data_IF_549908712772
#
_entry.id   IF_549908712772
#
_cell.length_a   1.000
_cell.length_b   1.000
_cell.length_c   1.000
_cell.angle_alpha   90.00
_cell.angle_beta   90.00
_cell.angle_gamma   90.00
#
_symmetry.space_group_name_H-M   'P 1'
#
loop_
_entity.id
_entity.type
_entity.pdbx_description
1 polymer ?
#
# COMPACT_ATOMS: atom_id res chain seq x y z
N UNK A 1 4.90 3.08 31.04
CA UNK A 1 5.71 2.89 29.36
C UNK A 1 4.79 2.41 28.26
N UNK A 2 4.63 2.85 27.03
CA UNK A 2 3.96 2.84 25.80
C UNK A 2 4.75 1.70 25.62
N UNK A 3 4.21 0.40 25.05
CA UNK A 3 5.09 -0.73 24.10
C UNK A 3 4.94 -0.23 23.13
N UNK A 4 6.23 -0.22 23.03
CA UNK A 4 7.11 -0.49 21.23
C UNK A 4 6.21 -1.44 20.68
N UNK A 5 6.00 -2.00 21.12
CA UNK A 5 4.91 -3.40 20.28
C UNK A 5 3.66 -3.14 19.27
N UNK A 6 3.20 -1.87 20.09
CA UNK A 6 2.01 -0.69 20.14
C UNK A 6 2.06 -0.19 19.11
N UNK A 7 3.19 0.38 18.82
CA UNK A 7 3.21 1.25 17.67
C UNK A 7 3.84 0.39 16.25
N UNK A 8 4.43 -0.52 16.65
CA UNK A 8 5.02 -1.50 15.23
C UNK A 8 3.95 -1.95 14.77
N UNK A 9 2.88 -1.82 15.16
CA UNK A 9 1.72 -2.40 14.55
C UNK A 9 0.17 -1.06 13.66
N UNK A 10 1.23 0.12 14.09
CA UNK A 10 0.32 1.10 13.34
C UNK A 10 1.43 1.44 12.07
N UNK A 11 2.73 1.08 12.34
CA UNK A 11 3.49 1.06 10.75
C UNK A 11 2.98 0.36 9.46
N UNK A 12 2.71 0.75 8.36
CA UNK A 12 2.30 0.26 7.01
C UNK A 12 3.27 -1.14 6.69
N UNK A 13 4.58 -1.13 7.17
CA UNK A 13 5.26 -2.58 6.86
C UNK A 13 5.96 -2.99 8.35
N UNK A 14 6.04 -4.18 8.28
CA UNK A 14 6.78 -5.44 9.66
C UNK A 14 7.88 -5.66 9.47
N UNK A 15 8.28 -5.17 10.12
CA UNK A 15 9.77 -5.86 9.96
C UNK A 15 10.27 -7.44 10.33
N UNK A 16 10.44 -8.46 9.63
CA UNK A 16 10.85 -9.77 10.01
C UNK A 16 12.15 -9.85 9.89
N UNK A 17 12.27 -10.18 11.06
CA UNK A 17 13.65 -10.21 11.74
C UNK A 17 14.29 -12.09 11.49
N UNK A 18 15.31 -11.90 10.29
CA UNK A 18 15.92 -13.17 10.39
C UNK A 18 16.27 -13.83 11.35
N UNK A 19 16.27 -15.03 11.49
CA UNK A 19 16.82 -15.84 12.54
C UNK A 19 18.31 -15.47 13.39
N UNK A 20 18.31 -15.54 14.53
CA UNK A 20 19.28 -15.58 15.19
C UNK A 20 19.87 -13.97 15.17
N UNK A 21 19.12 -13.02 14.64
CA UNK A 21 19.31 -11.30 14.47
C UNK A 21 18.37 -11.26 15.96
N UNK A 22 19.31 -9.93 16.57
CA UNK A 22 18.50 -9.55 17.53
C UNK A 22 17.39 -8.45 17.60
N UNK A 23 16.31 -8.78 18.17
CA UNK A 23 15.12 -8.14 18.22
C UNK A 23 15.70 -6.38 17.84
N UNK A 24 14.71 -5.84 16.72
CA UNK A 24 14.91 -4.06 16.75
C UNK A 24 14.40 -3.62 17.49
N UNK A 25 14.57 -2.46 17.91
CA UNK A 25 13.72 -1.58 18.76
C UNK A 25 12.71 -0.70 17.44
N UNK A 26 11.57 -0.61 17.93
CA UNK A 26 10.46 0.11 17.31
C UNK A 26 10.70 1.72 16.95
N UNK A 27 11.97 2.45 17.67
CA UNK A 27 12.64 3.95 16.74
C UNK A 27 13.44 3.46 15.31
N UNK A 28 13.65 2.11 15.45
CA UNK A 28 14.85 1.93 14.73
C UNK A 28 14.09 1.63 13.43
N UNK A 29 13.12 0.39 13.47
CA UNK A 29 11.83 -0.03 12.65
C UNK A 29 11.05 1.39 11.60
N UNK A 30 10.18 2.42 12.63
CA UNK A 30 9.94 3.63 12.09
C UNK A 30 11.19 4.31 11.16
N UNK A 31 12.46 4.81 11.98
CA UNK A 31 13.21 5.23 10.49
C UNK A 31 13.81 4.51 9.77
N UNK A 32 13.79 3.14 9.61
CA UNK A 32 14.32 2.37 8.51
C UNK A 32 13.04 1.60 7.55
N UNK A 33 12.11 2.19 7.46
CA UNK A 33 10.62 1.65 6.67
C UNK A 33 10.77 1.37 5.24
N UNK A 34 11.08 0.05 5.12
CA UNK A 34 11.42 -0.39 3.87
C UNK A 34 12.86 -0.45 3.21
N UNK A 35 13.99 -0.20 4.34
CA UNK A 35 15.42 -0.45 4.18
C UNK A 35 15.86 -1.11 3.59
N UNK A 36 16.33 -1.78 2.94
CA UNK A 36 16.63 -3.60 2.24
C UNK A 36 18.23 -3.23 2.61
N UNK A 37 19.00 -4.47 4.04
CA UNK A 37 20.16 -4.23 3.31
C UNK A 37 20.93 -5.07 2.51
N UNK A 38 22.46 -4.48 2.55
CA UNK A 38 23.16 -5.26 0.75
C UNK A 38 23.19 -6.75 1.06
N UNK A 39 23.44 -7.49 0.70
CA UNK A 39 23.89 -8.53 0.85
C UNK A 39 25.03 -9.27 1.39
N UNK A 40 25.24 -9.73 2.61
CA UNK A 40 26.11 -10.05 3.21
C UNK A 40 26.50 -9.23 4.77
N UNK A 41 25.38 -8.35 4.60
CA UNK A 41 25.20 -7.04 5.75
C UNK A 41 24.69 -7.94 7.13
N UNK A 42 25.33 -7.73 8.41
CA UNK A 42 24.70 -8.29 9.08
C UNK A 42 24.67 -6.94 10.53
N UNK A 43 23.66 -7.07 11.48
CA UNK A 43 23.76 -6.16 12.56
C UNK A 43 24.16 -5.45 13.54
N UNK A 44 25.57 -6.90 13.76
CA UNK A 44 26.85 -7.33 14.63
C UNK A 44 27.23 -8.13 13.87
N UNK A 45 28.40 -8.25 14.31
CA UNK A 45 29.64 -8.80 13.95
C UNK A 45 29.22 -10.23 14.23
N UNK A 46 28.73 -10.46 15.24
CA UNK A 46 28.40 -11.88 15.64
C UNK A 46 27.16 -12.52 15.13
N UNK A 47 26.21 -11.84 14.34
CA UNK A 47 25.14 -12.38 13.60
C UNK A 47 25.36 -13.07 12.49
N UNK A 48 24.87 -14.13 12.13
CA UNK A 48 24.99 -14.44 10.79
C UNK A 48 24.03 -13.73 9.38
N UNK A 49 24.65 -13.95 8.14
CA UNK A 49 23.88 -13.06 7.19
C UNK A 49 22.45 -13.60 7.21
N UNK A 50 21.63 -12.46 6.67
CA UNK A 50 20.31 -12.63 6.53
C UNK A 50 20.11 -14.27 5.56
N UNK A 51 19.23 -15.19 5.43
CA UNK A 51 19.05 -16.34 4.57
C UNK A 51 19.09 -15.78 2.93
N UNK A 52 19.31 -16.69 1.71
CA UNK A 52 19.25 -16.12 0.18
C UNK A 52 17.63 -15.75 0.29
N UNK A 53 16.92 -14.64 -0.37
CA UNK A 53 15.92 -14.35 -0.83
C UNK A 53 14.70 -14.01 0.50
N UNK A 54 15.46 -13.44 2.00
CA UNK A 54 15.12 -13.27 3.10
C UNK A 54 14.09 -12.12 2.21
N UNK A 55 13.16 -11.68 3.09
CA UNK A 55 11.79 -10.37 3.20
C UNK A 55 12.28 -10.02 4.02
N UNK A 56 12.67 -9.10 4.16
CA UNK A 56 13.18 -8.13 5.47
C UNK A 56 11.36 -7.09 5.92
N UNK A 57 10.71 -6.83 4.93
CA UNK A 57 9.36 -5.66 4.97
C UNK A 57 8.11 -6.98 4.74
N UNK A 58 7.68 -6.99 5.72
CA UNK A 58 6.32 -7.40 4.77
C UNK A 58 4.90 -6.69 5.29
N UNK A 59 3.84 -6.36 4.25
CA UNK A 59 3.03 -5.75 4.66
C UNK A 59 1.75 -6.14 5.87
N UNK A 60 1.80 -5.14 6.67
CA UNK A 60 0.74 -4.64 7.53
C UNK A 60 -0.25 -4.59 6.90
N UNK A 61 -1.52 -5.81 6.03
CA UNK A 61 -2.75 -5.22 5.79
C UNK A 61 -3.25 -4.46 6.16
N UNK A 62 -3.42 -3.92 8.03
CA UNK A 62 -4.80 -3.23 8.66
C UNK A 62 -3.81 -1.84 8.30
N UNK A 63 -2.68 -1.50 8.56
CA UNK A 63 -2.26 -0.31 8.49
C UNK A 63 -1.77 0.41 7.07
N UNK A 64 -1.19 -0.88 5.86
CA UNK A 64 -1.26 -0.52 4.86
C UNK A 64 -2.29 -0.21 3.94
N UNK A 65 -3.29 -0.86 4.16
CA UNK A 65 -4.72 -0.30 4.03
C UNK A 65 -4.81 1.07 3.89
N UNK A 66 -4.67 1.50 4.83
CA UNK A 66 -4.76 3.04 5.79
C UNK A 66 -4.04 4.00 4.76
N UNK A 67 -2.99 3.81 5.21
CA UNK A 67 -1.96 4.28 4.34
C UNK A 67 -1.77 4.98 2.56
N UNK A 68 -2.14 3.78 2.02
CA UNK A 68 -2.40 3.10 0.66
C UNK A 68 -3.75 4.11 0.21
N UNK A 69 -5.09 4.39 1.14
CA UNK A 69 -6.53 4.52 0.29
C UNK A 69 -5.89 5.95 0.29
N UNK A 70 -5.06 6.51 0.77
CA UNK A 70 -4.52 8.18 0.33
C UNK A 70 -3.83 8.32 -0.62
N UNK A 71 -3.32 7.59 -1.08
CA UNK A 71 -2.67 7.39 -3.18
C UNK A 71 -3.47 6.78 -3.80
N UNK A 72 -4.58 5.69 -3.38
CA UNK A 72 -5.61 5.26 -4.07
C UNK A 72 -6.37 5.57 -4.83
N UNK A 73 -7.11 6.30 -3.66
CA UNK A 73 -8.42 7.15 -3.78
C UNK A 73 -8.98 7.68 -5.53
N UNK A 74 -7.21 8.26 -5.89
CA UNK A 74 -8.24 8.75 -7.60
C UNK A 74 -8.05 7.75 -8.43
N UNK A 75 -6.83 6.69 -8.05
CA UNK A 75 -7.29 5.20 -9.09
C UNK A 75 -8.49 4.32 -9.14
N UNK A 76 -8.71 4.00 -8.11
CA UNK A 76 -10.31 3.82 -7.07
C UNK A 76 -11.34 3.98 -8.15
N UNK A 77 -11.39 5.86 -7.92
CA UNK A 77 -12.41 6.77 -9.17
C UNK A 77 -12.22 6.31 -10.23
N UNK A 78 -11.33 6.34 -11.00
CA UNK A 78 -11.01 5.92 -12.08
C UNK A 78 -11.92 4.42 -12.61
N UNK A 79 -11.62 3.11 -11.79
CA UNK A 79 -11.84 2.32 -12.35
C UNK A 79 -13.41 2.51 -12.56
N UNK A 80 -13.64 3.09 -11.25
CA UNK A 80 -15.12 2.84 -11.62
C UNK A 80 -16.25 3.39 -12.08
N UNK A 81 -15.61 4.70 -12.44
CA UNK A 81 -15.80 5.54 -14.08
C UNK A 81 -16.07 4.37 -15.17
N UNK A 82 -14.90 3.76 -14.97
CA UNK A 82 -14.47 2.52 -16.45
C UNK A 82 -15.95 1.43 -16.24
N UNK A 83 -15.83 1.34 -15.04
CA UNK A 83 -16.92 0.83 -14.56
C UNK A 83 -18.67 0.65 -15.22
N UNK A 84 -18.44 1.77 -14.43
CA UNK A 84 -19.96 2.69 -14.60
C UNK A 84 -20.23 2.50 -16.52
N UNK A 85 -19.33 3.19 -17.06
CA UNK A 85 -19.45 3.56 -18.44
C UNK A 85 -19.57 2.16 -19.07
N UNK A 86 -18.92 1.30 -18.74
CA UNK A 86 -18.89 -0.56 -19.12
C UNK A 86 -20.58 -0.60 -18.98
N UNK A 87 -20.72 -0.85 -17.95
CA UNK A 87 -22.03 -1.12 -17.71
C UNK A 87 -23.27 -0.09 -17.82
N UNK A 88 -23.26 0.88 -18.26
CA UNK A 88 -23.96 1.94 -19.03
C UNK A 88 -23.91 1.05 -20.76
N UNK A 89 -22.95 1.00 -21.02
CA UNK A 89 -22.66 0.63 -22.31
C UNK A 89 -23.17 -1.27 -22.58
N UNK A 90 -23.61 -1.75 -21.71
CA UNK A 90 -24.18 -2.75 -21.72
C UNK A 90 -25.56 -2.76 -21.36
N UNK A 91 -26.21 -2.06 -20.43
CA UNK A 91 -27.44 -2.26 -20.45
C UNK A 91 -28.41 -1.23 -22.08
N UNK A 92 -27.81 -0.15 -22.57
CA UNK A 92 -27.77 0.53 -23.81
C UNK A 92 -28.08 -0.76 -25.03
N UNK A 93 -26.94 -1.68 -25.12
CA UNK A 93 -26.94 -2.83 -25.98
C UNK A 93 -27.89 -3.38 -25.93
N UNK A 94 -28.26 -4.10 -24.45
CA UNK A 94 -29.25 -5.12 -24.17
C UNK A 94 -31.02 -4.77 -24.32
N UNK A 95 -31.15 -3.54 -24.14
CA UNK A 95 -32.45 -2.90 -23.74
C UNK A 95 -32.65 -2.58 -25.70
N UNK A 96 -31.72 -2.47 -26.25
CA UNK A 96 -31.70 -1.64 -27.36
C UNK A 96 -32.04 -2.89 -28.42
N UNK A 97 -31.35 -3.88 -28.27
CA UNK A 97 -30.87 -5.62 -29.16
C UNK A 97 -32.74 -6.10 -29.38
N UNK A 98 -33.59 -5.99 -28.27
CA UNK A 98 -35.08 -6.03 -28.25
C UNK A 98 -35.33 -5.31 -28.78
N UNK A 99 -34.89 -3.95 -29.35
CA UNK A 99 -35.72 -3.26 -30.13
C UNK A 99 -35.43 -3.57 -31.49
N UNK A 100 -34.95 -4.38 -32.46
CA UNK A 100 -34.30 -4.40 -33.89
C UNK A 100 -33.78 -3.64 -34.08
N UNK A 101 -32.54 -3.38 -33.91
CA UNK A 101 -31.75 -2.11 -34.51
C UNK A 101 -30.79 -2.30 -35.37
N UNK A 102 -30.32 -0.77 -36.32
CA UNK A 102 -29.69 -1.33 -37.67
C UNK A 102 -27.93 -1.12 -36.90
N UNK A 103 -26.85 -1.85 -38.01
CA UNK A 103 -25.56 -1.80 -38.58
C UNK A 103 -24.92 -0.76 -37.31
N UNK A 104 -25.11 0.28 -37.00
CA UNK A 104 -24.54 1.09 -36.34
C UNK A 104 -24.07 1.18 -34.58
N UNK A 105 -24.96 0.12 -34.33
CA UNK A 105 -25.03 -0.47 -32.53
C UNK A 105 -23.77 -1.90 -32.91
N UNK A 106 -23.32 -2.13 -33.95
CA UNK A 106 -22.30 -3.27 -33.85
C UNK A 106 -20.98 -2.72 -33.40
N UNK A 107 -20.34 -1.26 -33.77
CA UNK A 107 -19.51 -0.38 -33.78
C UNK A 107 -19.52 -0.22 -31.99
N UNK A 108 -20.37 0.13 -31.49
CA UNK A 108 -21.12 0.53 -30.33
C UNK A 108 -20.57 -1.19 -29.52
N UNK A 109 -20.58 -1.82 -29.36
CA UNK A 109 -20.61 -3.28 -28.79
C UNK A 109 -18.99 -3.80 -28.60
N UNK A 110 -18.92 -3.25 -30.23
CA UNK A 110 -17.29 -3.88 -30.59
C UNK A 110 -16.41 -2.82 -29.92
N UNK A 111 -16.90 -1.46 -29.53
CA UNK A 111 -15.97 -0.12 -28.89
C UNK A 111 -15.78 -0.63 -27.36
N UNK A 112 -17.37 -0.72 -26.75
CA UNK A 112 -17.18 -1.26 -25.59
C UNK A 112 -16.54 -2.65 -25.24
N UNK A 113 -16.09 -3.58 -26.23
CA UNK A 113 -15.81 -4.98 -26.05
C UNK A 113 -14.23 -4.83 -25.91
N UNK A 114 -13.52 -4.19 -26.72
CA UNK A 114 -12.33 -3.59 -26.81
C UNK A 114 -11.81 -2.29 -26.11
N UNK A 115 -12.34 -1.76 -25.70
CA UNK A 115 -11.84 -0.62 -24.75
C UNK A 115 -12.16 -0.71 -23.60
N UNK A 116 -13.09 -1.74 -22.90
CA UNK A 116 -13.39 -2.25 -21.49
C UNK A 116 -12.35 -3.35 -20.93
N UNK A 117 -11.35 -4.25 -21.83
CA UNK A 117 -10.19 -4.48 -21.32
C UNK A 117 -8.83 -4.10 -21.48
N UNK A 118 -9.04 -2.89 -22.00
CA UNK A 118 -8.19 -2.13 -22.52
C UNK A 118 -7.62 -1.05 -21.23
N UNK A 119 -9.06 -0.82 -20.35
CA UNK A 119 -8.75 0.39 -19.63
C UNK A 119 -8.64 -0.70 -17.82
N UNK A 120 -8.91 -1.45 -17.90
CA UNK A 120 -8.34 -2.76 -16.78
C UNK A 120 -7.11 -2.72 -16.86
N UNK A 121 -6.23 -3.53 -18.33
CA UNK A 121 -4.91 -3.69 -18.20
C UNK A 121 -4.30 -2.66 -17.89
N UNK A 122 -4.75 -1.10 -18.49
CA UNK A 122 -4.02 -0.19 -18.14
C UNK A 122 -4.06 0.47 -16.52
N UNK A 123 -5.19 -0.09 -15.93
CA UNK A 123 -5.51 0.58 -14.73
C UNK A 123 -4.70 -0.62 -14.06
N UNK A 124 -4.81 -1.78 -14.26
CA UNK A 124 -3.72 -2.63 -13.19
C UNK A 124 -2.32 -2.38 -13.35
N UNK A 125 -1.67 -1.99 -14.73
CA UNK A 125 0.08 -1.71 -14.89
C UNK A 125 0.14 -0.06 -13.93
N UNK A 126 -1.35 0.49 -13.96
CA UNK A 126 -0.97 1.98 -13.17
C UNK A 126 -0.82 1.46 -11.39
N UNK A 127 -1.44 0.37 -11.51
CA UNK A 127 -1.57 0.04 -9.70
C UNK A 127 0.28 -0.70 -9.50
N UNK A 128 0.34 -1.31 -10.06
CA UNK A 128 1.60 -1.84 -10.23
C UNK A 128 3.07 -0.87 -10.25
N UNK A 129 3.03 0.67 -10.44
CA UNK A 129 3.55 2.03 -10.69
C UNK A 129 2.91 2.28 -9.66
N UNK A 130 2.16 2.34 -8.91
CA UNK A 130 1.54 3.24 -7.88
C UNK A 130 1.75 2.20 -6.41
N UNK A 131 2.11 1.08 -6.29
CA UNK A 131 2.74 0.52 -5.55
C UNK A 131 3.93 0.60 -5.34
N UNK A 132 5.16 0.40 -6.38
CA UNK A 132 6.68 1.05 -6.20
C UNK A 132 6.48 2.40 -5.93
N UNK A 133 5.81 3.64 -6.45
CA UNK A 133 6.08 4.40 -5.94
C UNK A 133 5.69 5.02 -4.62
N UNK A 134 4.94 4.07 -4.20
CA UNK A 134 4.17 4.02 -2.27
C UNK A 134 5.87 3.76 -1.49
N UNK A 135 5.96 2.51 -2.19
CA UNK A 135 7.37 2.00 -1.28
C UNK A 135 8.46 3.31 -1.55
N UNK A 136 8.56 3.52 -2.78
CA UNK A 136 10.08 5.02 -2.47
C UNK A 136 9.63 6.45 -1.95
N UNK A 137 7.97 6.26 -2.12
CA UNK A 137 7.78 7.37 -1.06
C UNK A 137 7.82 7.02 0.67
N UNK A 138 7.41 5.68 0.88
CA UNK A 138 7.56 5.10 2.36
C UNK A 138 9.22 5.63 2.37
N UNK A 139 9.82 4.91 1.76
CA UNK A 139 11.72 4.82 2.16
C UNK A 139 12.03 6.39 2.30
N UNK A 140 11.48 7.57 1.15
CA UNK A 140 12.11 8.69 1.47
C UNK A 140 11.53 9.35 2.47
N UNK A 141 10.24 9.39 2.96
CA UNK A 141 9.29 9.59 4.27
C UNK A 141 9.68 9.29 5.23
N UNK A 142 10.68 8.03 5.31
CA UNK A 142 10.39 7.29 6.63
C UNK A 142 11.00 7.93 7.78
N UNK A 143 12.18 8.87 7.91
CA UNK A 143 12.89 9.50 8.82
C UNK A 143 11.13 10.82 9.45
N UNK A 144 10.79 11.77 8.51
CA UNK A 144 9.50 12.13 8.86
C UNK A 144 8.11 11.21 9.67
N UNK A 145 8.12 10.06 8.85
CA UNK A 145 7.42 9.13 9.97
C UNK A 145 7.83 8.63 11.29
N UNK A 146 8.93 8.69 11.62
CA UNK A 146 9.75 8.52 12.60
C UNK A 146 9.40 9.87 13.25
N UNK A 147 9.11 10.71 13.36
CA UNK A 147 9.40 12.27 14.01
C UNK A 147 7.91 12.21 14.23
N UNK A 148 6.74 11.83 13.54
CA UNK A 148 5.78 12.30 13.89
C UNK A 148 4.92 11.26 15.27
N UNK A 149 5.84 9.61 14.83
CA UNK A 149 5.66 8.57 16.02
C UNK A 149 6.54 9.48 17.11
N UNK A 150 7.85 9.74 17.44
CA UNK A 150 8.34 10.35 18.34
C UNK A 150 7.05 11.35 19.13
N UNK A 151 6.86 12.09 18.13
CA UNK A 151 5.49 13.31 18.67
C UNK A 151 4.44 12.67 19.56
N UNK A 152 3.92 11.77 18.73
CA UNK A 152 2.52 10.86 19.43
C UNK A 152 3.09 10.36 20.62
N UNK A 153 4.38 9.90 20.64
CA UNK A 153 4.28 9.01 22.06
C UNK A 153 4.95 9.86 22.70
N UNK A 154 5.77 11.26 22.80
CA UNK A 154 5.74 11.98 23.58
C UNK A 154 4.12 12.67 24.13
N UNK A 155 3.40 12.97 23.83
CA UNK A 155 2.16 13.67 23.88
C UNK A 155 1.34 12.63 24.71
N UNK A 156 1.30 10.79 24.39
CA UNK A 156 0.85 10.04 25.30
C UNK A 156 1.77 10.20 26.61
N UNK A 157 2.89 10.31 26.78
CA UNK A 157 3.60 10.28 27.75
C UNK A 157 3.01 11.60 28.73
N UNK A 158 3.35 12.83 28.01
CA UNK A 158 2.52 14.21 28.32
C UNK A 158 1.10 13.43 29.18
N UNK A 159 0.41 12.88 28.72
CA UNK A 159 -1.32 12.39 29.52
C UNK A 159 -1.12 12.17 30.28
N UNK A 160 -0.29 10.60 30.30
CA UNK A 160 0.15 9.91 31.14
C UNK A 160 0.20 10.37 32.79
N UNK A 161 1.67 11.51 32.46
CA UNK A 161 2.40 11.98 33.74
C UNK A 161 1.09 12.87 34.66
N UNK A 162 0.20 13.50 33.96
CA UNK A 162 -0.76 14.96 34.11
C UNK A 162 -1.60 14.19 35.33
N UNK A 163 -2.41 12.13 34.17
CA UNK A 163 -2.85 11.76 35.03
C UNK A 163 -2.75 11.11 36.72
N UNK A 164 -1.33 11.61 36.47
CA UNK A 164 -0.72 10.12 37.87
C UNK A 164 -0.32 11.70 38.99
N UNK A 165 -0.35 13.05 38.52
CA UNK A 165 -0.33 14.10 39.24
C UNK A 165 -1.38 14.52 39.67
#
# INVERSE_FOLDING_TARGET
MVDASQFARLLPLEFQQPPRWPAPTGDWVAGHLGWEPAPGWTPTPDCPPAPPGWVFWRRNEGAWEQYAHSYTAPARRSIWIGLLVLALGVIVTTGLYSLSAPIGLFVVFWAAMLWGPILIIRAGRRMDKVNAALMDNLRENAPRVKVELDRLAYEAYLRSFRASS
#
